data_IF_403777155651
#
_entry.id   IF_403777155651
#
_cell.length_a   1.000
_cell.length_b   1.000
_cell.length_c   1.000
_cell.angle_alpha   90.00
_cell.angle_beta   90.00
_cell.angle_gamma   90.00
#
_symmetry.space_group_name_H-M   'P 1'
#
loop_
_entity.id
_entity.type
_entity.pdbx_description
1 polymer ?
#
# COMPACT_ATOMS: atom_id res chain seq x y z
N UNK A 1 -31.75 -51.17 -60.15
CA UNK A 1 -32.25 -52.29 -58.96
C UNK A 1 -31.72 -52.37 -58.31
N UNK A 2 -32.46 -52.04 -57.27
CA UNK A 2 -33.64 -52.19 -55.82
C UNK A 2 -33.42 -51.56 -54.84
N UNK A 3 -34.19 -51.57 -53.61
CA UNK A 3 -35.64 -51.27 -53.42
C UNK A 3 -36.05 -50.27 -52.71
N UNK A 4 -36.86 -49.55 -52.77
CA UNK A 4 -37.95 -49.22 -52.35
C UNK A 4 -38.18 -49.40 -50.88
N UNK A 5 -39.18 -48.21 -50.22
CA UNK A 5 -40.51 -48.11 -50.47
C UNK A 5 -40.90 -46.82 -49.17
N UNK A 6 -42.26 -45.85 -49.44
CA UNK A 6 -42.95 -45.98 -48.36
C UNK A 6 -42.91 -45.01 -47.08
N UNK A 7 -43.50 -43.77 -46.86
CA UNK A 7 -44.67 -43.21 -47.98
C UNK A 7 -45.55 -43.12 -46.89
N UNK A 8 -46.39 -41.91 -47.31
CA UNK A 8 -47.65 -41.19 -46.01
C UNK A 8 -46.96 -40.56 -45.00
N UNK A 9 -47.47 -39.44 -44.91
CA UNK A 9 -48.23 -38.33 -45.64
C UNK A 9 -48.81 -37.10 -45.09
N UNK A 10 -49.44 -36.16 -45.61
CA UNK A 10 -50.30 -34.73 -45.50
C UNK A 10 -50.97 -34.62 -44.70
N UNK A 11 -51.07 -33.44 -44.74
CA UNK A 11 -51.33 -31.92 -45.43
C UNK A 11 -52.01 -31.01 -44.78
N UNK A 12 -52.02 -29.71 -45.48
CA UNK A 12 -52.72 -28.57 -44.69
C UNK A 12 -51.71 -27.61 -44.03
N UNK A 13 -51.80 -26.53 -44.04
CA UNK A 13 -52.37 -25.59 -45.32
C UNK A 13 -52.59 -23.73 -44.82
N UNK A 14 -52.15 -23.14 -45.02
CA UNK A 14 -52.79 -21.63 -44.73
C UNK A 14 -51.43 -20.60 -44.39
N UNK A 15 -51.26 -20.35 -45.91
CA UNK A 15 -50.53 -18.84 -45.76
C UNK A 15 -50.65 -17.62 -45.23
N UNK A 16 -49.93 -16.72 -44.64
CA UNK A 16 -49.52 -15.18 -45.78
C UNK A 16 -48.40 -14.66 -44.77
N UNK A 17 -48.28 -13.66 -45.81
CA UNK A 17 -47.26 -12.77 -45.14
C UNK A 17 -45.90 -12.43 -44.15
N UNK A 18 -44.60 -12.02 -44.98
CA UNK A 18 -44.28 -11.09 -45.69
C UNK A 18 -43.57 -10.17 -44.83
N UNK A 19 -41.82 -10.43 -44.64
CA UNK A 19 -40.68 -9.33 -44.63
C UNK A 19 -39.66 -9.71 -44.90
N UNK A 20 -38.90 -8.95 -46.04
CA UNK A 20 -38.12 -8.25 -46.26
C UNK A 20 -36.54 -8.84 -45.83
N UNK A 21 -35.70 -9.58 -46.80
CA UNK A 21 -34.82 -9.21 -47.81
C UNK A 21 -33.35 -9.39 -46.75
N UNK A 22 -32.59 -10.14 -46.73
CA UNK A 22 -31.56 -10.37 -46.40
C UNK A 22 -30.89 -10.03 -47.44
N UNK A 23 -29.31 -9.92 -47.27
CA UNK A 23 -28.24 -10.00 -48.14
C UNK A 23 -28.05 -8.55 -49.13
N UNK A 24 -27.66 -7.91 -49.08
CA UNK A 24 -26.96 -6.53 -50.26
C UNK A 24 -25.83 -7.31 -49.88
N UNK A 25 -25.24 -7.57 -51.12
CA UNK A 25 -23.69 -7.21 -51.40
C UNK A 25 -21.86 -7.75 -50.54
N UNK A 26 -21.40 -8.76 -51.30
CA UNK A 26 -19.70 -8.78 -51.40
C UNK A 26 -19.51 -7.58 -51.66
N UNK A 27 -18.55 -6.92 -50.82
CA UNK A 27 -17.66 -6.06 -50.89
C UNK A 27 -16.08 -6.07 -50.63
N UNK A 28 -15.48 -6.88 -51.71
CA UNK A 28 -13.49 -6.53 -51.63
C UNK A 28 -13.17 -6.95 -50.34
N UNK A 29 -12.68 -8.25 -50.73
CA UNK A 29 -11.47 -8.52 -50.02
C UNK A 29 -10.22 -8.38 -50.74
N UNK A 30 -10.01 -6.69 -50.34
CA UNK A 30 -8.18 -6.33 -50.46
C UNK A 30 -7.34 -6.80 -49.55
N UNK A 31 -6.92 -8.52 -48.94
CA UNK A 31 -5.46 -8.56 -48.23
C UNK A 31 -4.49 -7.41 -48.05
N UNK A 32 -4.83 -6.21 -47.58
CA UNK A 32 -3.45 -5.25 -47.23
C UNK A 32 -2.40 -5.92 -46.64
N UNK A 33 -1.46 -6.50 -47.15
CA UNK A 33 0.03 -6.09 -45.95
C UNK A 33 -0.15 -5.51 -44.89
N UNK A 34 0.39 -5.95 -43.51
CA UNK A 34 0.01 -5.52 -42.38
C UNK A 34 0.96 -4.83 -42.48
N UNK A 35 0.62 -3.18 -41.99
CA UNK A 35 1.96 -1.98 -41.92
C UNK A 35 2.72 -2.48 -41.08
N UNK A 36 3.72 -2.98 -41.17
CA UNK A 36 4.90 -3.12 -40.07
C UNK A 36 5.98 -2.08 -39.39
N UNK A 37 5.13 -1.85 -38.35
CA UNK A 37 5.73 -0.66 -37.45
C UNK A 37 6.55 -1.38 -36.54
N UNK A 38 7.90 -0.83 -36.57
CA UNK A 38 8.84 -0.48 -35.72
C UNK A 38 9.38 -0.04 -34.48
N UNK A 39 8.88 0.13 -33.45
CA UNK A 39 9.24 0.66 -32.49
C UNK A 39 10.40 0.45 -31.61
N UNK A 40 10.99 1.54 -30.90
CA UNK A 40 12.58 1.72 -30.70
C UNK A 40 11.87 2.27 -29.28
N UNK A 41 11.70 1.13 -28.24
CA UNK A 41 11.65 1.93 -26.67
C UNK A 41 12.97 1.70 -25.73
N UNK A 42 13.39 2.52 -25.26
CA UNK A 42 14.87 2.56 -24.37
C UNK A 42 14.59 2.12 -22.94
N UNK A 43 14.61 0.60 -22.40
CA UNK A 43 14.35 1.35 -21.08
C UNK A 43 14.52 1.80 -20.04
N UNK A 44 13.80 2.64 -19.12
CA UNK A 44 14.45 3.62 -18.23
C UNK A 44 14.14 3.28 -16.86
N UNK A 45 14.82 3.44 -16.08
CA UNK A 45 14.90 3.48 -14.45
C UNK A 45 14.57 4.92 -13.69
N UNK A 46 13.59 5.33 -13.01
CA UNK A 46 13.45 6.64 -12.27
C UNK A 46 13.99 6.11 -11.22
N UNK A 47 14.23 7.92 -10.33
CA UNK A 47 14.67 7.53 -9.13
C UNK A 47 14.56 9.01 -8.77
N UNK A 48 14.60 9.53 -7.30
CA UNK A 48 14.57 10.80 -7.05
C UNK A 48 15.42 10.37 -5.33
N UNK A 49 16.18 11.55 -5.20
CA UNK A 49 17.30 11.47 -3.37
C UNK A 49 17.30 12.57 -3.63
N UNK A 50 16.94 13.10 -1.64
CA UNK A 50 16.48 14.09 -1.30
C UNK A 50 18.08 14.17 -0.21
N UNK A 51 19.04 15.35 -0.47
CA UNK A 51 19.96 15.50 0.69
C UNK A 51 19.56 16.59 1.36
N UNK A 52 19.30 16.63 2.66
CA UNK A 52 19.38 17.37 3.77
C UNK A 52 20.37 17.89 4.23
N UNK A 53 21.26 19.20 4.08
CA UNK A 53 22.00 20.38 5.05
C UNK A 53 21.32 20.78 6.28
N UNK A 54 21.50 20.24 6.93
CA UNK A 54 21.41 20.71 8.57
C UNK A 54 22.55 21.65 8.87
N UNK A 55 22.06 23.05 9.67
CA UNK A 55 23.41 23.81 9.76
C UNK A 55 23.98 24.28 8.76
N UNK A 56 22.40 25.08 7.50
CA UNK A 56 23.71 25.70 6.65
C UNK A 56 24.86 26.87 6.92
N UNK A 57 23.99 27.50 7.94
CA UNK A 57 25.00 28.98 8.37
C UNK A 57 26.41 28.15 9.04
N UNK A 58 26.24 27.16 9.58
CA UNK A 58 27.89 26.48 9.67
C UNK A 58 28.94 26.19 8.92
N UNK A 59 28.11 25.54 7.48
CA UNK A 59 28.72 25.11 6.66
C UNK A 59 29.22 25.77 5.80
N UNK A 60 28.81 27.12 5.93
CA UNK A 60 29.47 28.55 5.04
C UNK A 60 31.07 28.33 5.42
N UNK A 61 31.75 28.65 4.97
CA UNK A 61 33.65 29.21 5.04
C UNK A 61 34.48 28.15 4.85
N UNK A 62 33.80 27.20 4.47
CA UNK A 62 34.75 25.89 3.68
C UNK A 62 36.05 26.28 2.85
N UNK A 63 34.85 27.16 2.10
CA UNK A 63 36.27 28.26 1.17
C UNK A 63 36.02 27.44 -0.40
N UNK A 64 36.45 27.77 -1.36
CA UNK A 64 36.08 27.65 -3.15
C UNK A 64 36.69 26.55 -2.92
N UNK A 65 35.88 25.48 -3.48
CA UNK A 65 35.99 24.02 -4.32
C UNK A 65 36.00 22.97 -3.30
N UNK A 66 36.07 23.50 -2.03
CA UNK A 66 35.52 22.48 -0.55
C UNK A 66 34.00 22.17 -0.86
N UNK A 67 33.60 21.18 -0.84
CA UNK A 67 32.20 20.66 -0.96
C UNK A 67 31.52 19.47 -0.01
N UNK A 68 30.64 19.19 0.52
CA UNK A 68 30.16 18.44 1.02
C UNK A 68 29.33 17.17 0.35
N UNK A 69 29.84 16.03 0.73
CA UNK A 69 29.34 15.07 0.12
C UNK A 69 27.58 14.00 0.80
N UNK A 70 26.73 14.04 -0.12
CA UNK A 70 26.07 12.92 0.53
C UNK A 70 26.28 11.74 0.34
N UNK A 71 24.95 11.15 1.21
CA UNK A 71 25.55 9.65 1.06
C UNK A 71 25.25 9.10 -0.23
N UNK A 72 25.58 7.61 -0.69
CA UNK A 72 25.60 7.49 -1.64
C UNK A 72 23.82 6.25 -2.38
N UNK A 73 23.60 6.66 -3.07
CA UNK A 73 22.22 6.15 -3.62
C UNK A 73 21.82 4.95 -4.77
N UNK A 74 21.37 4.17 -4.80
CA UNK A 74 21.45 3.64 -6.24
C UNK A 74 20.16 3.72 -7.13
N UNK A 75 20.23 3.84 -8.28
CA UNK A 75 19.56 4.19 -9.24
C UNK A 75 19.67 3.59 -10.46
N UNK A 76 19.17 2.81 -11.42
CA UNK A 76 19.10 1.71 -11.99
C UNK A 76 20.49 0.89 -12.16
N UNK A 77 21.22 0.26 -10.90
CA UNK A 77 21.90 -0.52 -11.05
C UNK A 77 23.41 0.14 -10.60
N UNK A 78 23.36 1.79 -10.67
CA UNK A 78 24.61 2.58 -10.54
C UNK A 78 24.47 3.22 -9.15
N UNK A 79 25.24 3.80 -8.33
CA UNK A 79 25.83 4.35 -7.35
C UNK A 79 26.12 5.90 -7.65
N UNK A 80 24.94 6.45 -7.20
CA UNK A 80 25.13 7.69 -7.53
C UNK A 80 25.88 8.85 -6.21
N UNK A 81 26.13 9.78 -6.18
CA UNK A 81 26.54 11.11 -4.65
C UNK A 81 25.85 12.61 -5.55
N UNK A 82 25.70 13.36 -4.21
CA UNK A 82 25.18 14.43 -4.55
C UNK A 82 26.59 15.25 -3.64
N UNK A 83 27.14 16.04 -4.48
CA UNK A 83 28.17 17.29 -4.07
C UNK A 83 27.49 18.67 -4.30
N UNK A 84 27.56 19.08 -3.15
CA UNK A 84 27.14 20.42 -2.66
C UNK A 84 28.42 21.08 -2.25
N UNK A 85 28.31 22.40 -2.78
CA UNK A 85 29.22 23.26 -2.91
C UNK A 85 28.55 25.03 -2.06
N UNK A 86 28.89 24.58 -0.89
CA UNK A 86 28.76 26.24 -0.48
C UNK A 86 29.17 27.53 -0.83
N UNK A 87 30.52 27.27 -0.91
CA UNK A 87 31.41 28.31 -0.93
C UNK A 87 31.57 28.27 -2.75
N UNK A 88 30.90 28.30 -3.80
CA UNK A 88 30.89 27.68 -4.91
C UNK A 88 31.92 26.29 -5.27
N UNK A 89 32.54 26.39 -6.78
CA UNK A 89 33.16 25.62 -6.91
C UNK A 89 34.86 26.13 -6.98
N UNK A 90 35.01 27.35 -7.55
CA UNK A 90 36.26 28.28 -7.39
C UNK A 90 35.87 29.81 -7.07
N UNK A 91 36.92 31.06 -6.53
CA UNK A 91 36.56 32.03 -6.57
C UNK A 91 35.89 32.99 -7.33
N UNK A 92 35.31 32.46 -8.79
CA UNK A 92 34.66 33.10 -10.00
C UNK A 92 33.45 32.72 -9.19
N UNK A 93 33.27 31.57 -8.79
CA UNK A 93 31.70 31.41 -8.24
C UNK A 93 31.44 31.60 -6.63
N UNK A 94 32.26 32.10 -6.22
CA UNK A 94 32.34 32.46 -4.75
C UNK A 94 30.50 32.48 -4.52
N UNK A 95 29.89 33.57 -4.95
CA UNK A 95 28.90 34.27 -4.72
C UNK A 95 27.53 33.11 -4.91
N UNK A 96 27.68 32.30 -5.22
CA UNK A 96 26.66 30.98 -5.86
C UNK A 96 26.98 29.90 -4.82
N UNK A 97 25.91 29.09 -4.57
CA UNK A 97 26.31 27.76 -4.15
C UNK A 97 26.35 26.73 -5.36
N UNK A 98 27.24 25.61 -5.31
CA UNK A 98 26.83 25.03 -6.29
C UNK A 98 26.36 23.32 -6.34
N UNK A 99 25.60 22.82 -7.13
CA UNK A 99 25.53 21.55 -6.80
C UNK A 99 25.83 20.49 -8.23
N UNK A 100 26.19 19.36 -7.98
CA UNK A 100 26.71 18.26 -8.95
C UNK A 100 26.10 16.69 -8.21
N UNK A 101 25.42 16.06 -9.58
CA UNK A 101 25.46 14.98 -9.65
C UNK A 101 27.06 13.88 -9.47
N UNK A 102 27.44 13.37 -8.99
CA UNK A 102 28.78 12.35 -9.16
C UNK A 102 28.10 10.54 -9.28
N UNK A 103 28.86 10.32 -10.59
CA UNK A 103 28.58 8.88 -10.77
C UNK A 103 29.78 8.32 -10.30
N UNK A 104 29.60 7.29 -8.73
CA UNK A 104 30.51 6.80 -7.84
C UNK A 104 30.43 5.28 -8.56
N UNK A 105 29.69 4.42 -8.97
CA UNK A 105 30.07 3.65 -9.93
C UNK A 105 31.36 3.49 -10.75
N UNK A 106 33.25 2.91 -10.62
CA UNK A 106 34.27 3.06 -11.25
C UNK A 106 34.06 1.92 -12.77
N UNK A 107 34.01 2.87 -13.62
CA UNK A 107 34.34 2.46 -15.07
C UNK A 107 32.45 2.14 -15.68
N UNK A 108 32.25 3.02 -14.84
CA UNK A 108 30.49 2.73 -15.76
C UNK A 108 30.89 3.98 -16.64
N UNK A 109 29.66 3.68 -17.73
CA UNK A 109 29.34 4.45 -19.16
C UNK A 109 27.61 4.30 -19.29
N UNK A 110 27.21 5.28 -18.76
CA UNK A 110 25.79 5.10 -18.56
C UNK A 110 25.06 6.76 -19.44
N UNK A 111 24.09 6.51 -19.79
CA UNK A 111 22.94 7.63 -20.23
C UNK A 111 21.76 8.00 -19.31
N UNK A 112 22.22 9.31 -18.59
CA UNK A 112 21.06 9.69 -17.59
C UNK A 112 20.39 11.21 -18.44
N UNK A 113 19.58 11.26 -17.63
CA UNK A 113 18.61 12.63 -17.37
C UNK A 113 18.51 13.44 -15.94
N UNK A 114 18.82 14.18 -15.53
CA UNK A 114 18.89 14.64 -13.86
C UNK A 114 18.26 16.20 -13.48
N UNK A 115 17.48 16.63 -12.91
CA UNK A 115 17.03 17.69 -12.32
C UNK A 115 17.41 18.00 -11.02
N UNK A 116 18.15 19.20 -10.56
CA UNK A 116 18.15 19.33 -9.26
C UNK A 116 17.14 20.26 -8.40
N UNK A 117 16.32 20.10 -7.55
CA UNK A 117 15.68 21.21 -7.22
C UNK A 117 16.47 21.47 -5.38
N UNK A 118 15.65 23.06 -4.84
CA UNK A 118 15.92 23.60 -3.48
C UNK A 118 14.68 23.08 -2.86
N UNK A 119 14.96 22.92 -1.75
CA UNK A 119 13.68 23.25 -0.70
C UNK A 119 14.39 23.89 0.77
N UNK A 120 13.61 25.07 0.91
CA UNK A 120 13.90 26.03 1.85
C UNK A 120 13.00 25.86 2.86
N UNK A 121 12.97 25.36 4.13
CA UNK A 121 12.30 25.13 5.65
C UNK A 121 11.31 24.04 5.10
N UNK A 122 10.13 24.69 5.71
CA UNK A 122 8.74 23.17 5.33
C UNK A 122 8.17 23.36 4.07
N UNK A 123 8.56 24.27 3.02
CA UNK A 123 8.35 24.64 1.19
C UNK A 123 8.00 23.03 1.08
N UNK A 124 7.22 22.97 0.39
CA UNK A 124 6.55 21.48 -0.06
C UNK A 124 7.35 21.79 -1.93
N UNK A 125 7.14 22.55 -2.63
CA UNK A 125 7.56 22.90 -3.90
C UNK A 125 8.78 23.56 -3.86
N UNK A 126 9.87 22.33 -4.95
CA UNK A 126 11.21 22.90 -5.07
C UNK A 126 11.31 23.81 -6.36
N UNK A 127 11.93 24.87 -5.69
CA UNK A 127 12.78 25.63 -7.26
C UNK A 127 13.38 24.73 -8.19
N UNK A 128 13.08 24.39 -9.04
CA UNK A 128 14.17 23.50 -10.11
C UNK A 128 14.87 23.89 -11.33
N UNK A 129 15.93 23.53 -11.83
CA UNK A 129 16.75 23.23 -12.68
C UNK A 129 17.00 22.21 -13.12
N UNK A 130 16.56 22.07 -14.45
CA UNK A 130 16.72 20.74 -15.41
C UNK A 130 17.68 20.96 -16.20
N UNK A 131 18.63 20.03 -16.97
CA UNK A 131 19.43 19.69 -18.05
C UNK A 131 18.28 18.68 -19.60
N UNK A 132 18.99 18.74 -20.55
CA UNK A 132 18.80 17.74 -21.39
C UNK A 132 19.12 16.45 -20.88
N UNK A 133 18.93 15.44 -21.59
CA UNK A 133 19.89 14.39 -21.51
C UNK A 133 21.18 14.37 -21.86
N UNK A 134 22.61 13.60 -20.98
CA UNK A 134 23.44 13.84 -21.47
C UNK A 134 24.42 12.62 -21.01
N UNK A 135 25.44 12.07 -22.17
CA UNK A 135 25.80 10.84 -21.67
C UNK A 135 26.52 10.97 -20.54
N UNK A 136 26.22 10.35 -19.18
CA UNK A 136 27.10 10.26 -18.52
C UNK A 136 27.89 9.15 -18.28
N UNK A 137 29.61 9.76 -18.39
CA UNK A 137 30.74 8.63 -17.72
C UNK A 137 31.80 7.96 -17.07
N UNK A 138 32.19 7.78 -15.92
CA UNK A 138 33.51 7.40 -15.47
C UNK A 138 34.15 6.93 -16.52
N UNK A 139 35.29 7.79 -16.81
CA UNK A 139 36.75 7.68 -17.33
C UNK A 139 37.73 7.27 -16.62
N UNK A 140 39.01 6.85 -16.88
CA UNK A 140 39.53 5.69 -15.73
C UNK A 140 40.86 6.38 -14.53
N UNK A 141 40.53 8.08 -15.14
CA UNK A 141 41.23 8.56 -14.05
C UNK A 141 40.82 10.25 -14.17
N UNK A 142 39.38 10.36 -13.66
CA UNK A 142 38.66 11.04 -13.29
C UNK A 142 37.43 11.14 -12.94
N UNK A 143 36.96 12.02 -11.98
CA UNK A 143 35.51 11.68 -11.15
C UNK A 143 34.75 12.43 -11.95
N UNK A 144 33.84 12.31 -13.25
CA UNK A 144 32.95 13.21 -13.83
C UNK A 144 31.76 13.56 -13.12
N UNK A 145 32.04 15.24 -13.09
CA UNK A 145 30.49 15.72 -12.45
C UNK A 145 29.92 16.58 -12.93
N UNK A 146 28.59 16.38 -12.62
CA UNK A 146 27.62 16.81 -13.44
C UNK A 146 26.07 17.76 -12.52
N UNK A 147 26.18 19.10 -13.25
CA UNK A 147 25.51 19.91 -12.02
C UNK A 147 25.75 21.20 -12.79
N UNK A 148 25.69 22.13 -11.87
CA UNK A 148 25.65 23.70 -11.93
C UNK A 148 26.50 24.39 -10.75
N UNK A 149 27.46 25.03 -12.13
CA UNK A 149 28.63 25.84 -10.80
C UNK A 149 27.91 27.13 -10.18
N UNK A 150 26.82 27.86 -10.76
CA UNK A 150 26.03 29.27 -10.51
C UNK A 150 24.47 28.38 -10.23
N UNK A 151 24.38 27.33 -9.54
CA UNK A 151 23.06 27.15 -9.16
C UNK A 151 22.05 27.70 -8.54
N UNK A 152 22.38 28.70 -7.17
CA UNK A 152 21.54 29.81 -6.84
C UNK A 152 22.34 30.93 -5.89
N UNK A 153 22.15 32.29 -6.07
CA UNK A 153 23.23 33.13 -5.66
C UNK A 153 22.51 32.96 -4.20
N UNK A 154 23.98 33.53 -3.14
CA UNK A 154 23.56 32.82 -2.11
C UNK A 154 23.22 34.22 -1.01
N UNK A 155 23.40 35.02 -2.13
CA UNK A 155 22.22 36.24 -1.29
C UNK A 155 20.55 35.84 -1.74
N UNK A 156 20.35 34.75 -2.32
CA UNK A 156 18.50 34.78 -2.45
C UNK A 156 18.59 33.89 -1.15
N UNK A 157 19.66 33.40 -1.05
CA UNK A 157 19.17 32.28 0.42
C UNK A 157 19.16 32.74 1.63
N UNK A 158 20.41 33.73 1.52
CA UNK A 158 20.31 34.19 2.81
C UNK A 158 19.06 35.77 3.35
N UNK A 159 18.38 36.01 2.22
CA UNK A 159 17.11 36.51 2.15
C UNK A 159 15.98 35.62 2.81
N UNK A 160 16.07 34.29 2.71
CA UNK A 160 14.94 33.47 2.32
C UNK A 160 14.55 33.89 4.71
N UNK A 161 13.18 33.77 4.54
CA UNK A 161 13.18 33.64 6.61
C UNK A 161 12.67 32.35 6.81
N UNK A 162 12.71 31.57 6.06
CA UNK A 162 12.70 29.55 5.99
C UNK A 162 14.19 29.54 6.25
N UNK A 163 15.01 30.00 6.11
CA UNK A 163 15.81 29.54 6.07
C UNK A 163 16.64 30.02 7.30
N UNK A 164 16.13 31.49 7.61
CA UNK A 164 16.81 32.53 9.29
C UNK A 164 16.03 31.34 10.13
N UNK A 165 15.42 30.75 10.01
CA UNK A 165 14.10 30.38 11.12
C UNK A 165 14.80 28.67 11.69
N UNK A 166 15.32 27.58 10.47
CA UNK A 166 15.70 26.59 10.35
C UNK A 166 17.06 25.73 10.52
N UNK A 167 17.76 26.71 9.54
CA UNK A 167 19.20 26.69 8.95
C UNK A 167 19.66 25.49 8.61
N UNK A 168 18.57 25.36 7.52
CA UNK A 168 18.44 24.21 7.00
C UNK A 168 18.17 24.43 5.32
N UNK A 169 19.03 23.83 4.21
CA UNK A 169 18.65 23.18 2.83
C UNK A 169 18.38 21.64 2.69
N UNK A 170 17.43 21.54 1.48
CA UNK A 170 17.23 20.72 1.07
C UNK A 170 17.68 20.34 -0.80
N UNK A 171 18.62 19.66 -1.09
CA UNK A 171 18.67 19.68 -2.55
C UNK A 171 17.95 17.80 -2.65
N UNK A 172 17.04 18.40 -3.68
CA UNK A 172 16.28 16.99 -4.63
C UNK A 172 17.15 17.01 -5.50
N UNK A 173 17.22 15.67 -6.27
CA UNK A 173 17.66 15.38 -7.40
C UNK A 173 16.96 14.32 -7.66
N UNK A 174 16.35 14.75 -8.83
CA UNK A 174 15.68 13.42 -9.72
C UNK A 174 16.43 12.69 -11.07
N UNK A 175 16.29 11.80 -11.18
CA UNK A 175 17.18 10.66 -12.18
C UNK A 175 16.67 9.69 -12.75
N UNK A 176 16.91 10.02 -14.43
CA UNK A 176 16.18 9.24 -14.79
C UNK A 176 17.60 8.40 -15.70
N UNK A 177 17.87 6.89 -15.47
CA UNK A 177 18.68 6.08 -16.28
C UNK A 177 18.55 5.74 -17.31
N UNK A 178 19.25 5.47 -18.65
CA UNK A 178 18.98 4.86 -19.48
C UNK A 178 19.61 4.06 -19.65
N UNK A 179 18.94 2.21 -20.03
CA UNK A 179 19.83 1.28 -19.79
C UNK A 179 20.51 0.95 -21.59
N UNK A 180 21.61 0.40 -21.82
CA UNK A 180 22.05 0.40 -23.16
C UNK A 180 21.19 -0.17 -24.08
N UNK A 181 21.16 0.10 -25.61
CA UNK A 181 20.80 -0.31 -26.64
C UNK A 181 19.03 -0.17 -26.74
N UNK A 182 18.16 0.84 -27.66
CA UNK A 182 16.77 0.69 -27.84
C UNK A 182 16.58 -0.89 -28.17
N UNK A 183 16.03 -1.83 -27.27
CA UNK A 183 15.11 -3.33 -27.85
C UNK A 183 14.69 -2.87 -29.10
N UNK A 184 14.64 -3.42 -30.10
CA UNK A 184 13.93 -3.87 -31.11
C UNK A 184 13.16 -4.97 -31.07
N UNK A 185 12.06 -4.98 -30.31
CA UNK A 185 11.36 -5.80 -30.14
C UNK A 185 10.21 -6.04 -31.41
N UNK A 186 10.37 -7.84 -31.51
CA UNK A 186 9.62 -7.98 -32.96
C UNK A 186 8.29 -7.59 -33.48
N UNK A 187 7.74 -7.54 -34.37
CA UNK A 187 6.03 -6.96 -34.99
C UNK A 187 5.21 -7.00 -33.72
N UNK A 188 5.13 -6.14 -32.65
CA UNK A 188 4.18 -5.75 -31.75
C UNK A 188 2.97 -5.62 -32.57
N UNK A 189 1.49 -5.81 -32.16
CA UNK A 189 0.00 -5.29 -32.39
C UNK A 189 -0.27 -3.95 -31.98
N UNK A 190 -1.16 -3.46 -32.82
CA UNK A 190 -1.07 -1.83 -32.85
C UNK A 190 -0.70 -1.11 -31.08
N UNK A 191 -0.82 0.40 -30.89
CA UNK A 191 -0.50 0.46 -29.68
C UNK A 191 -1.89 0.32 -28.85
N UNK A 192 -2.05 0.01 -27.27
CA UNK A 192 -2.96 0.06 -26.44
C UNK A 192 -3.56 1.36 -26.55
N UNK A 193 -4.53 1.29 -27.07
CA UNK A 193 -5.85 2.12 -27.11
C UNK A 193 -5.39 2.56 -25.09
N UNK A 194 -5.57 3.92 -24.60
CA UNK A 194 -5.37 4.39 -23.27
C UNK A 194 -6.44 3.18 -22.85
N UNK A 195 -6.41 2.47 -21.93
CA UNK A 195 -6.89 1.19 -21.39
C UNK A 195 -7.54 2.45 -20.36
N UNK A 196 -9.54 2.58 -20.39
CA UNK A 196 -9.66 3.57 -19.49
C UNK A 196 -9.30 2.64 -18.04
N UNK A 197 -9.28 3.41 -17.14
CA UNK A 197 -8.63 2.26 -15.90
C UNK A 197 -10.08 1.52 -15.07
N UNK A 198 -9.73 0.45 -14.70
CA UNK A 198 -10.95 -0.33 -14.39
C UNK A 198 -12.06 0.44 -13.74
N UNK A 199 -13.03 0.31 -14.34
CA UNK A 199 -14.48 0.50 -13.39
C UNK A 199 -14.93 -0.34 -12.89
N UNK A 200 -14.63 -1.33 -12.57
CA UNK A 200 -15.10 -2.40 -11.82
C UNK A 200 -15.36 -2.17 -10.21
N UNK A 201 -14.35 -1.23 -9.31
CA UNK A 201 -15.07 -0.95 -8.05
C UNK A 201 -15.85 -0.28 -8.23
N UNK A 202 -15.90 0.61 -9.25
CA UNK A 202 -17.16 1.55 -9.32
C UNK A 202 -18.29 1.54 -9.24
N UNK A 203 -18.02 0.12 -10.18
CA UNK A 203 -19.34 -0.47 -10.83
C UNK A 203 -20.30 -1.20 -10.14
N UNK A 204 -19.18 -1.68 -8.91
CA UNK A 204 -19.97 -2.87 -7.80
C UNK A 204 -20.19 -1.72 -6.37
N UNK A 205 -19.71 -0.73 -6.42
CA UNK A 205 -20.23 -0.07 -5.60
C UNK A 205 -21.48 0.85 -5.79
N UNK A 206 -21.61 1.25 -7.55
CA UNK A 206 -23.39 1.54 -7.72
C UNK A 206 -24.15 0.54 -7.29
N UNK A 207 -23.99 -1.25 -7.66
CA UNK A 207 -24.42 -2.19 -7.07
C UNK A 207 -24.97 -2.08 -6.25
N UNK A 208 -24.06 -2.33 -4.95
CA UNK A 208 -24.28 -2.33 -3.40
C UNK A 208 -25.42 -0.69 -3.43
N UNK A 209 -25.50 0.42 -3.66
CA UNK A 209 -25.96 1.85 -3.44
C UNK A 209 -27.73 1.66 -3.94
N UNK A 210 -27.60 1.09 -5.39
CA UNK A 210 -28.91 0.89 -5.96
C UNK A 210 -29.60 -0.47 -5.20
N UNK A 211 -28.83 -1.37 -4.68
CA UNK A 211 -29.95 -2.19 -4.18
C UNK A 211 -30.39 -3.09 -5.14
N UNK A 212 -30.53 -3.35 -6.58
CA UNK A 212 -30.75 -3.60 -7.57
C UNK A 212 -30.46 -5.44 -7.56
N UNK A 213 -31.23 -6.05 -7.69
CA UNK A 213 -30.96 -7.52 -7.90
C UNK A 213 -30.40 -8.04 -6.08
N UNK A 214 -30.43 -7.42 -5.13
CA UNK A 214 -30.67 -8.03 -3.76
C UNK A 214 -30.88 -9.07 -3.40
N UNK A 215 -30.52 -10.38 -3.26
CA UNK A 215 -31.27 -11.30 -2.81
C UNK A 215 -31.03 -12.19 -1.50
N UNK A 216 -30.13 -10.98 -0.39
CA UNK A 216 -30.45 -11.31 1.08
C UNK A 216 -30.39 -9.97 1.72
N UNK A 217 -30.73 -9.65 2.74
CA UNK A 217 -30.79 -8.09 3.67
C UNK A 217 -30.06 -8.80 4.95
N UNK A 218 -29.29 -8.06 5.36
CA UNK A 218 -28.31 -8.39 7.09
C UNK A 218 -29.15 -6.90 7.70
N UNK A 219 -29.80 -6.96 8.73
CA UNK A 219 -30.20 -6.45 9.52
C UNK A 219 -29.48 -6.00 10.92
N UNK A 220 -28.59 -4.84 10.63
CA UNK A 220 -27.57 -4.43 11.95
C UNK A 220 -28.35 -3.58 12.92
N UNK A 221 -28.26 -4.05 13.65
CA UNK A 221 -29.12 -3.10 15.07
C UNK A 221 -30.02 -2.21 14.84
N UNK A 222 -30.96 -2.84 13.88
CA UNK A 222 -32.21 -2.54 13.29
C UNK A 222 -32.24 -1.88 11.75
N UNK A 223 -30.94 -1.44 11.59
CA UNK A 223 -30.54 -0.58 9.87
C UNK A 223 -30.43 -2.34 8.95
N UNK A 224 -31.29 -2.15 7.97
CA UNK A 224 -32.12 -3.06 6.80
C UNK A 224 -30.38 -2.75 5.89
N UNK A 225 -29.59 -4.02 5.33
CA UNK A 225 -28.07 -4.10 4.41
C UNK A 225 -29.36 -4.85 3.55
N UNK A 226 -29.69 -4.63 2.32
CA UNK A 226 -29.75 -5.35 0.97
C UNK A 226 -28.47 -5.64 0.44
N UNK A 227 -28.04 -6.72 0.05
CA UNK A 227 -26.77 -7.25 -0.37
C UNK A 227 -26.96 -8.32 -1.16
N UNK A 228 -26.09 -8.69 -2.13
CA UNK A 228 -26.01 -10.39 -3.30
C UNK A 228 -25.05 -10.83 -2.71
N UNK A 229 -25.68 -12.19 -2.72
CA UNK A 229 -24.83 -13.62 -1.81
C UNK A 229 -23.51 -14.08 -2.53
N UNK A 230 -23.43 -13.60 -4.01
CA UNK A 230 -22.48 -13.92 -5.11
C UNK A 230 -21.70 -13.42 -4.27
N UNK A 231 -21.50 -12.06 -4.18
CA UNK A 231 -20.39 -11.02 -3.47
C UNK A 231 -19.83 -11.41 -2.40
N UNK A 232 -20.57 -11.44 -1.70
CA UNK A 232 -20.49 -11.97 -0.08
C UNK A 232 -19.71 -12.80 0.20
N UNK A 233 -20.24 -14.33 -0.60
CA UNK A 233 -19.84 -15.32 -1.23
C UNK A 233 -18.27 -15.56 -1.72
N UNK A 234 -17.79 -15.01 -2.67
CA UNK A 234 -16.69 -14.61 -3.28
C UNK A 234 -15.99 -13.86 -2.81
N UNK A 235 -16.14 -13.42 -1.39
CA UNK A 235 -14.82 -12.19 -0.93
C UNK A 235 -14.90 -12.82 0.73
N UNK A 236 -15.46 -13.54 1.24
CA UNK A 236 -15.71 -13.44 2.65
C UNK A 236 -15.65 -15.47 2.89
N UNK A 237 -14.67 -16.61 3.17
CA UNK A 237 -14.71 -17.89 3.75
C UNK A 237 -16.06 -18.13 4.73
N UNK A 238 -16.02 -17.24 5.40
CA UNK A 238 -16.89 -16.97 6.66
C UNK A 238 -18.34 -16.90 5.95
N UNK A 239 -18.78 -15.59 5.49
CA UNK A 239 -19.98 -15.25 4.50
C UNK A 239 -20.23 -16.47 3.52
N UNK A 240 -19.72 -17.23 2.96
CA UNK A 240 -19.56 -18.37 2.16
C UNK A 240 -19.87 -19.40 3.44
N UNK A 241 -19.52 -19.93 4.38
CA UNK A 241 -20.06 -20.74 4.72
C UNK A 241 -21.28 -20.59 5.68
N UNK A 242 -21.47 -19.22 5.81
CA UNK A 242 -22.62 -18.91 6.29
C UNK A 242 -23.99 -18.53 5.49
N UNK A 243 -24.07 -17.81 4.29
CA UNK A 243 -24.81 -18.05 3.26
C UNK A 243 -25.00 -19.62 2.50
N UNK A 244 -23.98 -20.38 2.37
CA UNK A 244 -23.77 -22.36 1.80
C UNK A 244 -24.27 -22.89 2.42
N UNK A 245 -24.51 -22.57 4.04
CA UNK A 245 -24.49 -23.51 4.96
C UNK A 245 -25.92 -24.22 5.19
N UNK A 246 -26.45 -25.03 5.96
CA UNK A 246 -27.48 -25.63 6.55
C UNK A 246 -28.69 -24.80 7.43
N UNK A 247 -27.93 -23.73 7.48
CA UNK A 247 -28.76 -22.53 7.90
C UNK A 247 -29.74 -21.53 6.77
N UNK A 248 -28.98 -21.77 5.79
CA UNK A 248 -29.91 -21.28 5.24
C UNK A 248 -30.91 -21.82 4.01
N UNK A 249 -31.05 -23.16 4.11
CA UNK A 249 -31.99 -23.94 3.41
C UNK A 249 -33.29 -23.70 3.79
N UNK A 250 -33.43 -22.83 5.01
CA UNK A 250 -34.93 -22.39 5.38
C UNK A 250 -35.56 -21.20 4.71
N UNK A 251 -34.41 -20.69 3.55
CA UNK A 251 -35.09 -19.76 2.85
C UNK A 251 -35.41 -18.13 2.94
N UNK A 252 -34.42 -18.24 4.59
CA UNK A 252 -34.61 -17.10 5.45
C UNK A 252 -34.22 -15.67 4.32
N UNK A 253 -34.78 -15.09 3.80
CA UNK A 253 -34.35 -13.54 3.44
C UNK A 253 -33.64 -12.72 3.63
N UNK A 254 -33.48 -12.98 5.55
CA UNK A 254 -33.14 -12.05 6.53
C UNK A 254 -31.78 -12.59 7.80
N UNK A 255 -30.74 -11.91 7.46
CA UNK A 255 -29.84 -11.90 8.73
C UNK A 255 -29.49 -11.33 9.29
N UNK A 256 -29.61 -11.58 11.04
CA UNK A 256 -29.52 -10.30 12.11
C UNK A 256 -27.52 -10.51 12.19
N UNK A 257 -27.19 -9.58 12.82
CA UNK A 257 -25.77 -8.91 13.19
C UNK A 257 -25.97 -8.08 14.37
N UNK A 258 -26.15 -8.79 15.56
CA UNK A 258 -26.33 -7.77 17.01
C UNK A 258 -25.34 -7.06 17.22
N UNK A 259 -23.87 -7.93 17.10
CA UNK A 259 -22.31 -7.52 17.67
C UNK A 259 -21.81 -6.48 16.93
N UNK A 260 -22.05 -5.75 15.94
CA UNK A 260 -22.07 -4.72 14.89
C UNK A 260 -22.62 -3.56 15.34
N UNK A 261 -21.65 -2.49 14.75
CA UNK A 261 -22.17 -1.10 14.70
C UNK A 261 -22.40 -0.51 12.68
N UNK A 262 -23.68 -0.42 12.88
CA UNK A 262 -24.01 -0.15 11.43
C UNK A 262 -22.99 0.28 10.76
N UNK A 263 -22.35 1.48 11.15
CA UNK A 263 -21.60 1.66 10.40
C UNK A 263 -20.03 1.18 10.24
N UNK A 264 -19.78 0.28 11.16
CA UNK A 264 -18.74 -0.44 10.48
C UNK A 264 -19.19 -1.56 9.75
N UNK A 265 -20.33 -2.29 9.66
CA UNK A 265 -20.80 -3.06 8.72
C UNK A 265 -21.10 -2.27 7.11
N UNK A 266 -21.24 -1.23 7.49
CA UNK A 266 -21.55 -0.56 6.00
C UNK A 266 -19.78 -0.18 5.37
N UNK A 267 -18.69 0.11 6.32
CA UNK A 267 -17.48 -0.10 6.20
C UNK A 267 -17.30 -1.64 5.49
N UNK A 268 -17.73 -2.38 6.06
CA UNK A 268 -16.96 -3.74 5.62
C UNK A 268 -17.49 -4.03 3.97
N UNK A 269 -19.07 -3.36 3.86
CA UNK A 269 -19.12 -3.93 2.95
C UNK A 269 -18.78 -3.03 1.50
N UNK A 270 -19.19 -2.20 1.88
CA UNK A 270 -17.81 -0.86 1.14
C UNK A 270 -16.66 -1.59 0.65
N UNK A 271 -15.84 -2.35 1.55
CA UNK A 271 -14.75 -3.36 1.00
C UNK A 271 -14.91 -3.89 0.32
N UNK A 272 -15.91 -4.83 0.50
CA UNK A 272 -16.38 -6.47 0.16
C UNK A 272 -16.51 -6.03 -1.47
N UNK A 273 -17.31 -5.25 -1.50
CA UNK A 273 -17.34 -4.78 -3.56
C UNK A 273 -16.48 -3.87 -3.71
N UNK A 274 -15.61 -3.04 -3.24
CA UNK A 274 -14.69 -2.10 -3.48
C UNK A 274 -13.40 -2.57 -3.76
N UNK A 275 -12.86 -3.73 -2.53
CA UNK A 275 -11.56 -4.10 -2.02
C UNK A 275 -10.89 -2.46 -1.49
N UNK A 276 -11.38 -1.64 -1.28
CA UNK A 276 -11.13 -0.14 -1.19
C UNK A 276 -11.76 0.32 0.45
N UNK A 277 -11.41 0.67 1.28
CA UNK A 277 -11.84 1.72 2.55
C UNK A 277 -12.46 2.42 2.58
N UNK A 278 -13.75 2.87 2.78
CA UNK A 278 -14.42 3.91 2.52
C UNK A 278 -14.36 5.02 2.87
N UNK A 279 -14.18 6.10 1.89
CA UNK A 279 -13.66 7.45 2.05
C UNK A 279 -14.36 8.15 4.35
N UNK A 280 -13.78 8.52 4.30
CA UNK A 280 -13.94 8.93 5.97
C UNK A 280 -14.71 9.97 6.29
N UNK A 281 -15.40 10.47 5.40
CA UNK A 281 -15.53 11.71 5.13
C UNK A 281 -16.55 12.71 6.71
N UNK A 282 -16.99 11.45 7.30
CA UNK A 282 -18.11 12.50 8.38
C UNK A 282 -18.11 10.92 10.09
N UNK A 283 -16.82 10.20 9.81
CA UNK A 283 -16.25 9.21 11.02
C UNK A 283 -15.64 9.52 11.21
N UNK A 284 -15.07 9.12 12.65
CA UNK A 284 -14.10 9.04 13.44
C UNK A 284 -13.09 7.88 13.05
N UNK A 285 -11.84 7.81 11.90
CA UNK A 285 -11.03 6.54 11.29
C UNK A 285 -10.47 5.89 12.68
N UNK A 286 -10.37 6.92 13.95
CA UNK A 286 -9.66 6.08 14.76
C UNK A 286 -10.10 5.16 15.85
N UNK A 287 -11.68 5.42 16.06
CA UNK A 287 -12.53 4.25 16.72
C UNK A 287 -13.14 3.89 15.24
N UNK A 288 -13.46 4.05 14.35
CA UNK A 288 -13.63 3.04 13.17
C UNK A 288 -12.68 1.93 13.15
N UNK A 289 -11.47 2.24 12.43
CA UNK A 289 -10.72 1.43 12.23
C UNK A 289 -10.37 0.51 12.74
N UNK A 290 -10.16 0.01 14.49
CA UNK A 290 -10.66 -1.05 15.55
C UNK A 290 -11.47 -2.12 15.64
N UNK A 291 -12.65 -1.32 15.07
CA UNK A 291 -13.80 -2.05 14.80
C UNK A 291 -13.91 -2.93 13.78
N UNK A 292 -13.24 -2.21 12.73
CA UNK A 292 -13.58 -2.75 11.28
C UNK A 292 -12.13 -3.76 11.34
N UNK A 293 -11.04 -3.63 12.33
CA UNK A 293 -10.21 -4.78 12.34
C UNK A 293 -10.49 -6.17 12.70
N UNK A 294 -11.23 -6.03 13.86
CA UNK A 294 -12.58 -6.95 14.41
C UNK A 294 -13.51 -7.59 13.53
N UNK A 295 -14.04 -6.98 12.53
CA UNK A 295 -14.74 -7.38 11.54
C UNK A 295 -14.34 -8.21 10.53
N UNK A 296 -13.39 -7.52 10.09
CA UNK A 296 -12.50 -8.35 8.93
C UNK A 296 -11.50 -9.68 9.37
N UNK A 297 -11.22 -9.45 10.78
CA UNK A 297 -11.00 -11.30 11.32
C UNK A 297 -11.92 -12.06 11.50
N UNK A 298 -13.17 -11.73 11.86
CA UNK A 298 -14.40 -12.05 11.88
C UNK A 298 -14.93 -13.28 11.03
N UNK A 299 -14.83 -11.93 9.73
CA UNK A 299 -15.25 -12.63 8.56
C UNK A 299 -14.02 -13.01 7.45
N UNK A 300 -12.81 -13.35 7.97
CA UNK A 300 -11.30 -13.98 7.16
C UNK A 300 -11.23 -13.36 6.29
N UNK A 301 -11.10 -11.78 6.30
CA UNK A 301 -10.66 -11.07 5.07
C UNK A 301 -9.87 -10.84 5.72
N UNK A 302 -8.69 -11.08 5.15
CA UNK A 302 -6.81 -10.94 5.76
C UNK A 302 -6.51 -9.81 4.54
N UNK A 303 -7.21 -9.34 3.84
CA UNK A 303 -6.32 -7.86 3.51
C UNK A 303 -6.71 -6.70 3.73
N UNK A 304 -8.27 -6.79 4.34
CA UNK A 304 -8.83 -5.44 5.13
C UNK A 304 -8.12 -5.96 6.64
N UNK A 305 -7.61 -7.28 7.15
CA UNK A 305 -7.01 -6.75 8.23
C UNK A 305 -5.61 -6.12 8.59
N UNK A 306 -5.16 -6.72 7.52
CA UNK A 306 -3.68 -5.87 7.32
C UNK A 306 -3.69 -4.35 7.10
N UNK A 307 -4.87 -4.08 6.42
CA UNK A 307 -4.72 -2.71 5.87
C UNK A 307 -5.16 -2.03 7.63
N UNK A 308 -6.08 -2.12 8.31
CA UNK A 308 -6.68 -2.11 9.43
C UNK A 308 -4.84 -2.04 10.60
N UNK A 309 -4.44 -2.88 10.55
CA UNK A 309 -2.96 -3.00 10.83
C UNK A 309 -2.44 -2.16 10.60
N UNK A 310 -2.00 -1.96 9.45
CA UNK A 310 -0.94 -0.34 8.62
C UNK A 310 -1.48 0.72 9.37
N UNK A 311 -3.31 1.19 9.34
CA UNK A 311 -3.53 2.46 9.76
C UNK A 311 -3.17 2.92 11.38
N UNK A 312 -3.48 1.68 12.03
CA UNK A 312 -3.29 1.29 13.34
C UNK A 312 -1.76 1.32 13.89
N UNK A 313 -0.70 1.09 12.70
CA UNK A 313 0.16 1.70 13.07
C UNK A 313 0.65 3.17 13.01
N UNK A 314 0.52 3.65 12.01
CA UNK A 314 0.49 4.96 12.11
C UNK A 314 0.24 5.76 12.70
N UNK A 315 -0.95 4.99 13.88
CA UNK A 315 -1.43 6.48 14.74
C UNK A 315 -1.70 5.70 16.33
N UNK A 316 -0.15 4.97 16.13
CA UNK A 316 -0.04 4.80 17.44
C UNK A 316 -0.03 6.21 18.80
N UNK A 317 -0.39 6.26 19.99
CA UNK A 317 0.14 7.14 20.94
C UNK A 317 -0.53 6.86 22.49
N UNK A 318 0.09 7.70 23.21
CA UNK A 318 0.30 7.33 24.65
C UNK A 318 -1.05 6.42 24.98
N UNK A 319 -2.43 7.26 24.45
CA UNK A 319 -3.66 7.37 25.50
C UNK A 319 -4.10 6.14 24.82
N UNK A 320 -4.01 5.25 23.58
CA UNK A 320 -4.54 4.23 22.97
C UNK A 320 -3.46 3.41 22.71
N UNK A 321 -2.08 3.11 22.76
CA UNK A 321 -1.47 2.33 22.87
C UNK A 321 -1.80 0.78 23.62
N UNK A 322 -2.13 0.72 24.51
CA UNK A 322 -2.55 0.08 25.34
C UNK A 322 -4.19 -0.84 24.87
N UNK A 323 -4.46 0.02 24.38
CA UNK A 323 -6.24 -0.65 23.72
C UNK A 323 -5.53 -1.02 22.25
N UNK A 324 -5.14 -0.35 21.75
CA UNK A 324 -4.35 -1.08 20.35
C UNK A 324 -3.36 -2.45 20.34
N UNK A 325 -2.97 -3.04 21.56
CA UNK A 325 -1.74 -3.66 21.86
C UNK A 325 -3.05 -4.62 22.27
N UNK A 326 -3.85 -4.77 23.32
CA UNK A 326 -4.78 -5.71 23.27
C UNK A 326 -5.17 -6.34 22.23
N UNK A 327 -5.93 -5.52 21.50
CA UNK A 327 -6.78 -5.61 20.31
C UNK A 327 -6.30 -6.58 19.16
N UNK A 328 -4.47 -6.01 19.01
CA UNK A 328 -3.66 -7.10 18.73
C UNK A 328 -3.39 -8.17 19.32
N UNK A 329 -3.10 -8.81 20.17
CA UNK A 329 -3.25 -9.33 20.93
C UNK A 329 -4.13 -10.63 20.33
N UNK A 330 -5.47 -10.29 20.69
CA UNK A 330 -6.87 -10.79 20.98
C UNK A 330 -7.16 -11.19 19.05
N UNK A 331 -6.53 -10.68 18.56
CA UNK A 331 -6.93 -10.59 16.86
C UNK A 331 -5.52 -11.68 15.75
N UNK A 332 -4.74 -11.68 17.07
CA UNK A 332 -2.94 -11.88 16.13
C UNK A 332 -2.70 -11.30 15.45
N UNK A 333 -2.89 -9.99 15.63
CA UNK A 333 -2.00 -8.75 14.87
C UNK A 333 -0.29 -8.42 14.96
N UNK A 334 0.38 -9.60 14.68
CA UNK A 334 1.84 -9.80 15.11
C UNK A 334 2.48 -8.10 14.99
N UNK A 335 2.34 -7.96 13.47
CA UNK A 335 3.16 -6.63 12.84
C UNK A 335 2.45 -5.75 14.11
N UNK A 336 1.46 -5.00 14.33
CA UNK A 336 0.62 -4.17 15.09
C UNK A 336 1.07 -4.32 16.86
N UNK A 337 1.73 -5.64 17.20
CA UNK A 337 1.76 -5.81 18.84
C UNK A 337 3.46 -5.36 18.76
N UNK A 338 4.12 -5.49 17.72
CA UNK A 338 5.84 -5.44 17.87
C UNK A 338 5.68 -3.82 17.69
N UNK A 339 4.44 -3.12 16.47
CA UNK A 339 4.57 -1.29 16.65
C UNK A 339 4.47 -0.65 18.31
N UNK A 340 3.12 -1.92 19.19
CA UNK A 340 2.99 -1.52 20.32
C UNK A 340 4.18 -1.49 21.11
N UNK A 341 4.63 -2.44 20.80
CA UNK A 341 5.83 -2.91 22.10
C UNK A 341 7.35 -1.70 21.57
N UNK A 342 7.48 -1.56 20.35
CA UNK A 342 8.30 -0.37 19.93
C UNK A 342 7.93 0.77 20.67
N UNK A 343 7.02 1.20 20.22
CA UNK A 343 6.27 2.29 20.94
C UNK A 343 6.51 2.52 22.49
N UNK A 344 6.25 1.31 23.58
CA UNK A 344 6.65 1.77 24.93
C UNK A 344 7.61 1.67 25.11
N UNK A 345 8.71 0.86 24.29
CA UNK A 345 10.16 0.79 24.59
C UNK A 345 10.57 2.54 24.55
N UNK A 346 10.12 2.88 23.48
CA UNK A 346 10.40 4.25 23.53
C UNK A 346 10.93 5.34 24.99
N UNK A 347 11.72 5.94 24.68
CA UNK A 347 12.18 6.78 26.20
C UNK A 347 10.94 7.09 26.66
N UNK A 348 10.68 8.04 27.98
CA UNK A 348 9.45 8.41 28.66
C UNK A 348 7.72 8.07 27.77
N UNK A 349 7.97 7.36 27.61
CA UNK A 349 6.38 6.99 27.05
C UNK A 349 5.89 6.23 27.39
N UNK A 350 6.68 5.29 28.25
CA UNK A 350 6.00 3.89 29.24
C UNK A 350 5.21 4.61 30.84
N UNK A 351 6.27 5.41 30.82
CA UNK A 351 6.04 6.54 32.23
C UNK A 351 4.68 7.33 32.45
N UNK A 352 4.77 7.89 30.88
CA UNK A 352 3.19 8.48 30.65
C UNK A 352 2.31 7.05 30.44
N UNK A 353 2.27 6.19 29.92
CA UNK A 353 0.80 5.47 29.52
C UNK A 353 1.11 4.57 31.00
N UNK A 354 1.25 4.61 32.04
CA UNK A 354 1.02 3.90 33.58
C UNK A 354 0.35 5.14 34.03
N UNK A 355 0.14 6.33 33.33
CA UNK A 355 -0.75 6.97 34.32
C UNK A 355 -2.31 7.18 33.68
N UNK A 356 -2.27 5.73 32.51
CA UNK A 356 -3.64 6.31 31.90
C UNK A 356 -4.44 5.67 32.36
N UNK A 357 -6.14 5.45 32.64
CA UNK A 357 -7.07 4.64 33.40
C UNK A 357 -6.85 3.35 32.36
N UNK A 358 -6.08 3.23 31.10
CA UNK A 358 -6.74 1.81 30.76
C UNK A 358 -5.54 0.91 31.09
N UNK A 359 -4.46 2.02 31.70
CA UNK A 359 -3.29 0.80 31.94
C UNK A 359 -3.52 0.39 33.14
N UNK A 360 -4.21 0.73 34.08
CA UNK A 360 -4.68 0.45 35.67
C UNK A 360 -6.06 -0.27 35.15
N UNK A 361 -6.97 -0.21 34.37
CA UNK A 361 -8.05 -1.78 33.44
C UNK A 361 -7.39 -2.68 33.68
N UNK A 362 -6.13 -2.76 32.47
CA UNK A 362 -5.58 -4.11 32.06
C UNK A 362 -5.00 -4.18 32.88
N UNK A 363 -4.34 -3.48 34.14
CA UNK A 363 -3.79 -4.22 35.20
C UNK A 363 -5.46 -4.78 36.84
N UNK A 364 -5.60 -4.56 36.57
CA UNK A 364 -7.13 -5.31 37.19
C UNK A 364 -8.27 -5.81 36.51
N UNK A 365 -7.81 -6.21 35.28
CA UNK A 365 -8.33 -7.75 34.63
C UNK A 365 -7.53 -9.03 34.71
N UNK A 366 -6.41 -8.27 34.79
CA UNK A 366 -5.34 -9.74 35.49
C UNK A 366 -4.08 -9.20 36.51
N UNK A 367 -4.32 -9.39 37.81
CA UNK A 367 -3.89 -9.05 38.77
C UNK A 367 -2.61 -10.18 38.98
N UNK A 368 -2.64 -11.01 38.56
CA UNK A 368 -1.79 -12.05 38.90
C UNK A 368 -0.24 -11.61 37.45
N UNK A 369 -0.38 -10.88 36.74
CA UNK A 369 0.37 -10.01 35.64
C UNK A 369 0.99 -8.61 35.88
N UNK A 370 0.30 -8.20 37.22
CA UNK A 370 1.22 -7.12 37.79
C UNK A 370 1.21 -7.10 39.22
N UNK A 371 2.42 -7.37 39.36
CA UNK A 371 3.25 -7.16 40.71
C UNK A 371 2.69 -6.07 41.54
N UNK A 372 2.44 -6.37 43.27
CA UNK A 372 2.02 -4.88 43.66
C UNK A 372 3.03 -3.88 44.36
N UNK A 373 4.67 -4.06 43.78
CA UNK A 373 5.97 -3.20 44.79
C UNK A 373 5.88 -1.95 43.92
N UNK A 374 6.35 -1.12 44.55
CA UNK A 374 6.94 0.38 43.98
C UNK A 374 7.31 0.56 43.11
N UNK A 375 8.14 -0.33 42.99
CA UNK A 375 8.93 -0.56 41.90
C UNK A 375 8.68 -1.15 40.32
N UNK A 376 7.42 -0.67 40.18
CA UNK A 376 6.61 -1.08 38.89
C UNK A 376 6.91 -0.55 37.67
N UNK A 377 7.79 0.28 37.65
CA UNK A 377 8.32 0.88 36.42
C UNK A 377 8.75 0.05 35.16
N UNK A 378 9.79 -0.33 35.78
CA UNK A 378 10.61 -1.69 35.62
C UNK A 378 10.06 -3.45 34.66
N UNK A 379 8.86 -3.68 35.19
CA UNK A 379 9.11 -4.97 35.38
C UNK A 379 7.30 -5.53 34.42
N UNK A 380 6.57 -4.61 33.86
CA UNK A 380 5.98 -4.28 32.76
C UNK A 380 6.28 -4.52 31.02
N UNK A 381 6.85 -4.04 31.16
CA UNK A 381 7.84 -4.04 29.35
C UNK A 381 8.82 -5.21 29.26
N UNK A 382 9.30 -5.50 30.86
CA UNK A 382 10.18 -6.63 31.06
C UNK A 382 9.40 -7.80 30.94
N UNK A 383 8.50 -8.00 31.43
CA UNK A 383 7.29 -9.29 31.86
C UNK A 383 6.36 -9.34 30.04
N UNK A 384 6.19 -8.05 29.55
CA UNK A 384 5.87 -8.32 28.16
C UNK A 384 6.87 -9.06 27.42
N UNK A 385 7.94 -8.38 27.43
CA UNK A 385 9.11 -9.20 26.61
C UNK A 385 9.55 -10.23 27.25
N UNK A 386 9.59 -10.46 28.37
CA UNK A 386 9.86 -12.24 28.89
C UNK A 386 9.16 -13.53 28.78
N UNK A 387 7.48 -12.89 28.66
CA UNK A 387 6.41 -14.02 28.27
C UNK A 387 6.60 -14.47 27.17
N UNK A 388 6.95 -13.50 26.08
CA UNK A 388 7.46 -13.80 24.45
C UNK A 388 8.42 -14.91 24.28
N UNK A 389 9.35 -14.00 25.09
CA UNK A 389 11.25 -14.41 24.62
C UNK A 389 11.20 -16.30 25.48
N UNK A 390 10.65 -15.87 26.62
CA UNK A 390 10.85 -17.42 27.43
C UNK A 390 10.15 -18.38 27.58
N UNK A 391 8.59 -18.44 26.96
CA UNK A 391 7.51 -19.26 26.83
C UNK A 391 7.78 -19.75 25.72
N UNK A 392 8.19 -19.51 24.62
CA UNK A 392 8.38 -20.17 23.29
C UNK A 392 9.82 -20.72 23.43
N UNK A 393 10.79 -20.56 24.05
CA UNK A 393 11.97 -21.28 24.21
C UNK A 393 12.29 -22.15 25.66
N UNK A 394 11.68 -22.31 26.46
CA UNK A 394 11.14 -23.71 27.34
C UNK A 394 10.72 -24.55 27.29
N UNK A 395 9.09 -24.49 26.22
CA UNK A 395 8.43 -25.55 25.83
C UNK A 395 8.04 -25.83 24.75
N UNK A 396 8.86 -27.10 24.37
CA UNK A 396 8.28 -27.56 22.84
C UNK A 396 7.46 -27.82 22.74
N UNK A 397 6.66 -27.82 21.35
CA UNK A 397 4.93 -28.27 21.46
C UNK A 397 5.02 -30.05 21.70
N UNK A 398 3.96 -30.22 22.61
CA UNK A 398 3.65 -31.40 23.55
C UNK A 398 3.56 -32.56 22.25
N UNK A 399 3.89 -33.19 21.82
CA UNK A 399 3.38 -34.24 20.25
C UNK A 399 2.26 -34.74 21.24
N UNK A 400 1.01 -34.82 21.19
CA UNK A 400 0.26 -35.92 21.73
C UNK A 400 0.33 -36.95 21.09
N UNK A 401 0.59 -38.70 21.93
CA UNK A 401 1.15 -39.45 21.28
C UNK A 401 -0.70 -40.46 21.18
N UNK A 402 -1.04 -40.71 19.95
CA UNK A 402 -1.93 -41.55 19.71
C UNK A 402 -2.24 -43.31 20.39
N UNK A 403 -2.58 -43.24 21.41
CA UNK A 403 -3.20 -44.69 22.45
C UNK A 403 -4.46 -44.60 21.91
N UNK A 404 -4.94 -45.83 21.39
CA UNK A 404 -6.30 -46.30 21.42
C UNK A 404 -6.30 -47.03 23.23
N UNK A 405 -7.35 -47.52 23.33
CA UNK A 405 -7.69 -48.18 24.62
C UNK A 405 -9.26 -47.68 25.63
N UNK A 406 -9.84 -48.53 24.94
CA UNK A 406 -11.29 -48.99 25.86
C UNK A 406 -11.51 -48.67 27.78
N UNK A 407 -12.40 -48.65 28.29
CA UNK A 407 -13.45 -49.12 27.99
C UNK A 407 -15.31 -48.73 28.09
N UNK A 408 -16.63 -49.22 27.61
CA UNK A 408 -17.73 -49.05 27.28
C UNK A 408 -18.15 -48.93 29.03
N UNK A 409 -18.92 -48.17 29.64
CA UNK A 409 -19.26 -48.27 30.70
C UNK A 409 -20.57 -47.76 30.83
N UNK A 410 -22.11 -48.72 30.53
CA UNK A 410 -23.27 -47.64 29.99
C UNK A 410 -23.47 -47.89 31.61
N UNK A 411 -25.53 -47.45 31.45
CA UNK A 411 -26.46 -47.54 32.50
C UNK A 411 -26.40 -45.98 33.21
N UNK A 412 -27.82 -46.17 33.40
CA UNK A 412 -29.26 -46.78 33.03
C UNK A 412 -30.76 -46.46 33.23
N UNK A 413 -31.46 -47.09 32.10
CA UNK A 413 -32.97 -46.65 32.74
C UNK A 413 -33.83 -45.74 32.23
#
# INVERSE_FOLDING_TARGET
>A
MGRRCGGVGRATGGRLFSGKEAYISDIFHMETAPNLVSTCTAPVFRGQHSFVVSDYSLNMGLGPGEFIRSKMFNIGGFDWSIRYYPDGVNHRCRRYIAVFLELMTQGAKVRAKYSFGILLGQSQTPSWKTEPTIPISQEASTSQIYGWEKFIERTTLDASPALLLLDRITIVCDIIVLKDGPLVSGVVLPPPTKVPPSALSSDFEKLLESKEGADITFVVKGESFPVHKVVLIARSPILKALLCGSMTESGASHITVEEMEPVVFKALLHFIYTDSLMPFDNCDEDKLVPHLLRAADRYGMERLKAICEVKLCMNIDVERVITIFVLADQHQCNMLKRACLNFLATPNTLEKVIKTPEYDELKNLDPRNFPQTEDGRFFVAMRMLWWEILFRLTFPPLHFPHIAGMPRLGLPA
#
